data_IF_486285865758
#
_entry.id   IF_486285865758
#
_cell.length_a   1.000
_cell.length_b   1.000
_cell.length_c   1.000
_cell.angle_alpha   90.00
_cell.angle_beta   90.00
_cell.angle_gamma   90.00
#
_symmetry.space_group_name_H-M   'P 1'
#
loop_
_entity.id
_entity.type
_entity.pdbx_description
1 polymer ?
#
# COMPACT_ATOMS: atom_id res chain seq x y z
N UNK A 1 -14.35 1.78 17.54
CA UNK A 1 -14.57 2.23 15.56
C UNK A 1 -13.49 3.21 15.28
N UNK A 2 -13.72 4.34 15.84
CA UNK A 2 -13.15 5.48 15.06
C UNK A 2 -11.71 5.24 14.44
N UNK A 3 -10.85 4.90 15.49
CA UNK A 3 -9.47 4.71 15.42
C UNK A 3 -8.62 3.44 14.23
N UNK A 4 -10.03 2.92 13.92
CA UNK A 4 -9.87 2.21 12.17
C UNK A 4 -10.04 2.74 11.22
N UNK A 5 -10.76 3.71 11.06
CA UNK A 5 -10.72 4.60 9.74
C UNK A 5 -9.53 5.77 9.84
N UNK A 6 -9.18 6.41 11.11
CA UNK A 6 -8.22 7.35 10.96
C UNK A 6 -7.43 6.67 9.95
N UNK A 7 -6.63 5.83 10.63
CA UNK A 7 -6.05 4.87 10.25
C UNK A 7 -5.43 4.49 8.72
N UNK A 8 -6.71 4.31 8.08
CA UNK A 8 -6.69 4.05 6.35
C UNK A 8 -7.39 5.34 5.87
N UNK A 9 -7.82 6.35 6.97
CA UNK A 9 -7.44 7.46 5.58
C UNK A 9 -5.94 8.11 5.35
N UNK A 10 -5.38 8.16 6.68
CA UNK A 10 -4.05 8.27 6.93
C UNK A 10 -3.43 7.47 5.42
N UNK A 11 -3.83 6.10 5.45
CA UNK A 11 -2.80 5.32 4.80
C UNK A 11 -3.04 5.90 3.30
N UNK A 12 -4.57 5.99 2.88
CA UNK A 12 -4.80 6.68 1.60
C UNK A 12 -4.69 8.10 1.06
N UNK A 13 -3.79 8.64 2.20
CA UNK A 13 -3.66 10.17 2.03
C UNK A 13 -2.01 9.50 1.48
N UNK A 14 -1.44 9.10 2.56
CA UNK A 14 -0.54 8.53 2.33
C UNK A 14 0.20 8.00 1.31
N UNK A 15 -0.64 7.20 0.96
CA UNK A 15 -0.39 6.15 -0.93
C UNK A 15 -0.53 7.44 -1.92
N UNK A 16 -1.50 8.15 -1.77
CA UNK A 16 -1.86 9.37 -2.89
C UNK A 16 -0.56 10.37 -3.09
N UNK A 17 -0.35 10.57 -1.97
CA UNK A 17 0.91 11.77 -2.21
C UNK A 17 2.41 10.96 -2.32
N UNK A 18 2.57 9.99 -2.09
CA UNK A 18 3.79 8.96 -2.18
C UNK A 18 3.65 8.24 -3.55
N UNK A 19 2.47 8.06 -4.33
CA UNK A 19 2.10 7.29 -5.59
C UNK A 19 2.66 8.78 -6.20
N UNK A 20 2.05 9.48 -5.96
CA UNK A 20 2.19 11.04 -6.97
C UNK A 20 4.11 11.44 -7.18
N UNK A 21 4.74 11.21 -5.85
CA UNK A 21 5.82 11.57 -5.81
C UNK A 21 6.81 10.86 -6.70
N UNK A 22 6.46 9.77 -6.34
CA UNK A 22 7.23 8.73 -7.23
C UNK A 22 7.00 8.68 -8.63
N UNK A 23 5.57 9.29 -9.01
CA UNK A 23 5.68 9.10 -10.72
C UNK A 23 6.48 10.67 -10.96
N UNK A 24 6.42 11.84 -10.65
CA UNK A 24 6.57 12.85 -11.35
C UNK A 24 8.23 13.35 -10.14
N UNK A 25 8.94 13.10 -9.40
CA UNK A 25 9.94 13.25 -8.90
C UNK A 25 11.22 12.54 -9.25
N UNK A 26 12.58 12.73 -9.53
CA UNK A 26 13.59 11.96 -9.91
C UNK A 26 14.12 10.47 -8.89
N UNK A 27 14.06 9.34 -9.81
CA UNK A 27 13.97 8.22 -9.51
C UNK A 27 14.92 8.21 -8.05
N UNK A 28 15.94 9.08 -8.01
CA UNK A 28 17.16 8.75 -7.06
C UNK A 28 17.05 9.82 -5.59
N UNK A 29 15.76 10.54 -5.61
CA UNK A 29 15.52 10.89 -4.57
C UNK A 29 14.68 10.51 -4.05
N UNK A 30 13.48 9.62 -4.49
CA UNK A 30 12.42 8.59 -3.85
C UNK A 30 13.41 7.49 -3.62
N UNK A 31 14.37 6.70 -3.97
CA UNK A 31 14.80 6.25 -3.37
C UNK A 31 15.66 6.52 -2.08
N UNK A 32 16.22 7.43 -1.89
CA UNK A 32 16.76 8.08 -0.75
C UNK A 32 15.67 8.14 0.04
N UNK A 33 14.63 9.11 0.14
CA UNK A 33 13.90 9.46 0.71
C UNK A 33 13.29 7.77 1.61
N UNK A 34 12.78 6.81 0.68
CA UNK A 34 11.84 5.68 0.97
C UNK A 34 13.14 4.71 2.27
N UNK A 35 14.44 4.96 1.81
CA UNK A 35 15.59 4.09 2.12
C UNK A 35 16.18 5.11 3.47
N UNK A 36 15.60 6.38 3.80
CA UNK A 36 15.89 6.89 4.85
C UNK A 36 14.87 7.12 5.73
N UNK A 37 13.43 6.78 5.50
CA UNK A 37 12.54 6.23 6.18
C UNK A 37 11.84 4.90 7.04
N UNK A 38 12.91 4.24 6.13
CA UNK A 38 12.74 2.51 6.19
C UNK A 38 14.24 2.94 7.67
N UNK A 39 15.25 3.20 7.27
CA UNK A 39 16.38 2.98 8.24
C UNK A 39 16.00 3.92 9.42
N UNK A 40 15.23 5.03 9.58
CA UNK A 40 14.64 5.44 10.52
C UNK A 40 13.67 5.01 11.55
N UNK A 41 12.93 4.03 10.93
CA UNK A 41 12.03 3.46 11.37
C UNK A 41 12.38 2.22 12.20
N UNK A 42 13.23 1.42 11.44
CA UNK A 42 14.25 0.16 11.93
C UNK A 42 15.63 1.12 13.40
N UNK A 43 16.26 1.98 13.08
CA UNK A 43 16.33 2.52 14.73
C UNK A 43 15.71 2.84 15.89
N UNK A 44 14.31 3.49 15.21
CA UNK A 44 13.43 3.94 16.05
C UNK A 44 13.00 2.76 16.66
N UNK A 45 12.54 1.49 16.53
CA UNK A 45 12.16 0.59 16.62
C UNK A 45 13.46 -0.58 17.57
N UNK A 46 14.72 -0.24 17.00
CA UNK A 46 15.87 -0.78 18.01
C UNK A 46 15.83 -0.02 19.39
N UNK A 47 15.41 1.13 19.29
CA UNK A 47 15.70 2.01 20.52
C UNK A 47 14.02 1.69 21.81
N UNK A 48 13.19 1.40 21.00
CA UNK A 48 11.83 1.27 21.95
C UNK A 48 12.14 -0.45 22.43
N UNK A 49 12.94 -1.57 21.56
CA UNK A 49 13.06 -2.83 22.28
C UNK A 49 14.17 -2.46 23.19
N UNK A 50 14.99 -1.88 23.16
CA UNK A 50 16.04 -1.49 24.40
C UNK A 50 15.86 -0.87 25.33
N UNK A 51 13.85 -0.32 25.73
CA UNK A 51 13.18 -0.10 26.54
C UNK A 51 13.50 1.99 26.35
N UNK A 52 13.80 2.43 25.94
CA UNK A 52 13.59 3.40 25.94
C UNK A 52 12.39 4.34 25.21
N UNK A 53 11.62 5.17 26.08
CA UNK A 53 10.21 5.42 25.82
C UNK A 53 10.59 7.50 25.17
N UNK A 54 9.86 7.36 24.09
CA UNK A 54 9.60 8.50 23.26
C UNK A 54 8.16 8.74 23.35
N UNK A 55 7.65 9.88 24.59
CA UNK A 55 6.16 10.01 24.65
C UNK A 55 5.46 10.43 23.10
N UNK A 56 6.04 11.02 22.84
CA UNK A 56 5.85 12.20 21.09
C UNK A 56 5.97 10.43 20.16
N UNK A 57 6.56 10.18 20.24
CA UNK A 57 6.90 8.85 19.36
C UNK A 57 6.27 7.43 19.57
N UNK A 58 5.55 7.15 20.46
CA UNK A 58 4.97 6.37 21.15
C UNK A 58 3.30 6.49 20.57
N UNK A 59 2.93 8.14 20.76
CA UNK A 59 1.82 8.64 20.57
C UNK A 59 1.65 8.06 19.23
N UNK A 60 2.87 8.34 18.64
CA UNK A 60 2.20 8.80 16.74
C UNK A 60 2.22 7.50 16.13
N UNK A 61 3.58 6.46 16.54
CA UNK A 61 3.17 4.90 16.53
C UNK A 61 2.19 4.47 16.39
N UNK A 62 1.35 4.81 17.74
CA UNK A 62 0.12 4.24 18.12
C UNK A 62 -1.18 4.85 16.43
N UNK A 63 -0.80 5.82 16.00
CA UNK A 63 -2.10 6.28 15.17
C UNK A 63 -1.38 5.25 13.54
N UNK A 64 -0.22 4.82 13.59
CA UNK A 64 0.34 4.59 12.30
C UNK A 64 0.29 2.62 12.21
N UNK A 65 0.58 2.01 13.66
CA UNK A 65 0.40 0.59 14.25
C UNK A 65 -1.16 -0.19 13.98
N UNK A 66 -1.07 -1.45 13.77
CA UNK A 66 -1.85 -2.31 14.07
C UNK A 66 -1.91 -2.39 15.68
N UNK A 67 -3.49 -2.86 16.50
CA UNK A 67 -3.02 -2.86 17.78
C UNK A 67 -1.98 -4.52 18.37
N UNK A 68 -1.15 -3.82 18.70
CA UNK A 68 0.27 -4.95 19.31
C UNK A 68 1.10 -4.49 18.03
N UNK A 69 0.98 -3.91 16.60
CA UNK A 69 2.18 -3.90 16.19
C UNK A 69 2.50 -2.26 16.58
N UNK A 70 3.61 -2.02 16.47
CA UNK A 70 4.39 -0.35 16.93
C UNK A 70 5.09 -0.26 15.38
N UNK A 71 4.19 0.70 14.43
CA UNK A 71 4.47 1.07 13.28
C UNK A 71 5.02 0.05 12.30
N UNK A 72 4.92 -1.26 12.34
CA UNK A 72 4.89 -2.22 11.20
C UNK A 72 4.87 -2.14 9.81
N UNK A 73 3.05 -1.78 9.66
CA UNK A 73 2.22 -1.75 8.72
C UNK A 73 2.75 -0.45 7.51
N UNK A 74 3.33 0.90 8.12
CA UNK A 74 3.87 1.67 7.41
C UNK A 74 5.28 1.41 6.86
N UNK A 75 5.93 0.51 7.67
CA UNK A 75 6.96 0.33 6.95
C UNK A 75 7.29 -0.79 5.98
N UNK A 76 5.80 -1.65 5.92
CA UNK A 76 5.94 -2.97 5.02
C UNK A 76 5.22 -2.04 3.73
N UNK A 77 4.32 -0.54 3.74
CA UNK A 77 4.44 0.32 2.52
C UNK A 77 5.52 0.70 2.29
N UNK A 78 6.01 1.04 3.00
CA UNK A 78 7.57 1.90 2.61
C UNK A 78 8.39 1.00 1.55
N UNK A 79 8.21 -0.58 1.99
CA UNK A 79 9.26 -1.86 1.69
C UNK A 79 8.60 -2.23 0.69
N UNK A 80 7.01 -1.92 0.52
CA UNK A 80 6.40 -2.26 -1.51
C UNK A 80 7.06 -1.56 -1.83
N UNK A 81 6.58 -0.02 -1.74
CA UNK A 81 7.30 1.28 -2.70
C UNK A 81 8.24 1.39 -3.16
N UNK A 82 9.40 0.79 -2.03
CA UNK A 82 10.79 0.78 -2.54
C UNK A 82 10.93 -0.44 -3.18
N UNK A 83 10.97 -1.75 -3.45
CA UNK A 83 10.67 -2.90 -3.76
C UNK A 83 10.31 -2.05 -5.51
N UNK A 84 9.14 -1.79 -5.75
CA UNK A 84 8.77 -1.30 -6.70
C UNK A 84 9.24 -0.50 -7.20
N UNK A 85 9.61 0.74 -7.24
CA UNK A 85 10.85 1.64 -7.34
C UNK A 85 11.77 1.22 -8.07
N UNK A 86 12.42 0.45 -6.85
CA UNK A 86 14.31 -0.43 -7.47
C UNK A 86 14.17 -1.05 -8.59
N UNK A 87 12.86 -1.64 -8.96
CA UNK A 87 12.87 -2.96 -10.18
C UNK A 87 11.97 -2.49 -11.31
N UNK A 88 11.08 -1.54 -11.20
CA UNK A 88 9.70 -1.12 -12.34
C UNK A 88 10.36 0.40 -12.61
N UNK A 89 9.70 1.18 -13.60
CA UNK A 89 9.79 1.91 -14.27
C UNK A 89 9.30 2.98 -13.26
N UNK A 90 9.29 4.29 -13.11
CA UNK A 90 8.67 5.23 -11.81
C UNK A 90 7.06 5.27 -12.24
N UNK A 91 6.49 5.04 -13.30
CA UNK A 91 5.16 5.57 -13.91
C UNK A 91 4.13 4.21 -13.54
N UNK A 92 4.94 2.90 -13.75
CA UNK A 92 4.70 1.76 -12.92
C UNK A 92 4.34 1.46 -11.57
N UNK A 93 5.64 2.04 -11.02
CA UNK A 93 5.53 1.39 -9.51
C UNK A 93 4.70 2.76 -8.75
N UNK A 94 4.48 4.02 -9.25
CA UNK A 94 3.68 5.02 -8.81
C UNK A 94 2.59 4.51 -8.82
N UNK A 95 1.61 4.20 -9.88
CA UNK A 95 0.88 3.32 -10.32
C UNK A 95 0.11 2.20 -9.34
N UNK A 96 1.20 1.59 -8.83
CA UNK A 96 0.89 0.15 -8.28
C UNK A 96 1.17 0.75 -6.39
N UNK A 97 1.89 2.03 -6.16
CA UNK A 97 1.56 2.95 -4.93
C UNK A 97 0.30 3.29 -4.27
N UNK A 98 -0.11 4.19 -5.62
CA UNK A 98 -1.77 4.82 -5.73
C UNK A 98 -2.68 3.59 -5.62
N UNK A 99 -2.52 2.66 -6.22
CA UNK A 99 -3.27 1.17 -6.31
C UNK A 99 -3.17 0.80 -4.65
N UNK A 100 -2.17 0.58 -4.18
CA UNK A 100 -2.09 0.12 -2.81
C UNK A 100 -3.03 1.08 -1.93
N UNK A 101 -2.56 2.81 -1.62
CA UNK A 101 -3.09 3.50 -1.31
C UNK A 101 -4.95 3.66 -1.06
N UNK A 102 -5.18 3.64 -2.23
CA UNK A 102 -6.85 3.84 -2.98
C UNK A 102 -7.65 2.74 -2.60
N UNK A 103 -7.24 1.86 -3.11
CA UNK A 103 -7.71 0.31 -3.17
C UNK A 103 -7.77 -0.22 -1.95
N UNK A 104 -6.84 -0.76 -1.70
CA UNK A 104 -6.60 -1.17 -0.37
C UNK A 104 -7.49 -0.19 1.00
N UNK A 105 -7.43 0.92 1.21
CA UNK A 105 -8.18 2.06 1.68
C UNK A 105 -9.98 1.74 1.29
N UNK A 106 -10.26 1.23 0.24
CA UNK A 106 -11.70 1.38 -0.19
C UNK A 106 -12.19 0.13 -0.18
N UNK A 107 -11.09 -1.59 -0.48
CA UNK A 107 -11.75 -2.90 -0.20
C UNK A 107 -11.83 -3.05 1.45
N UNK A 108 -11.10 -2.55 2.46
CA UNK A 108 -10.94 -2.34 3.64
C UNK A 108 -12.75 -1.35 4.69
N UNK A 109 -12.63 -0.40 3.82
CA UNK A 109 -14.07 0.65 3.90
C UNK A 109 -15.45 0.05 3.55
N UNK A 110 -15.14 -0.78 2.31
CA UNK A 110 -16.41 -1.14 1.63
C UNK A 110 -16.46 -3.24 2.62
N UNK A 111 -15.34 -3.29 3.15
CA UNK A 111 -15.71 -4.48 3.74
C UNK A 111 -15.52 -4.94 5.15
N UNK A 112 -15.57 -3.46 5.76
CA UNK A 112 -15.92 -3.54 7.10
C UNK A 112 -17.54 -3.72 7.22
N UNK A 113 -17.69 -4.70 8.50
CA UNK A 113 -19.40 -5.12 8.59
C UNK A 113 -19.44 -6.10 7.17
N UNK A 114 -18.85 -6.45 6.28
CA UNK A 114 -19.56 -7.19 5.72
C UNK A 114 -19.52 -8.58 5.86
N UNK A 115 -20.58 -8.97 5.59
CA UNK A 115 -21.10 -10.84 5.97
C UNK A 115 -21.07 -11.79 4.50
N UNK A 116 -20.64 -11.27 3.77
CA UNK A 116 -19.72 -12.30 2.65
C UNK A 116 -18.68 -12.54 2.68
N UNK A 117 -17.88 -13.21 4.16
CA UNK A 117 -16.46 -12.84 3.98
C UNK A 117 -16.28 -14.50 2.97
N UNK A 118 -15.04 -14.46 2.35
CA UNK A 118 -14.45 -15.00 1.29
C UNK A 118 -13.32 -15.81 2.24
N UNK A 119 -12.32 -14.78 1.72
CA UNK A 119 -10.49 -15.47 1.98
C UNK A 119 -10.11 -14.96 3.61
N UNK A 120 -9.84 -15.60 4.68
CA UNK A 120 -8.84 -14.93 5.52
C UNK A 120 -9.60 -13.50 6.16
N UNK A 121 -10.81 -13.47 6.24
CA UNK A 121 -11.48 -12.17 6.37
C UNK A 121 -11.47 -11.75 5.11
N UNK A 122 -11.36 -11.25 4.26
CA UNK A 122 -11.59 -10.35 3.31
C UNK A 122 -13.30 -11.01 2.92
N UNK A 123 -13.52 -9.98 2.13
CA UNK A 123 -15.15 -10.28 1.51
C UNK A 123 -15.02 -9.58 0.16
N UNK A 124 -16.10 -10.24 -0.18
CA UNK A 124 -16.76 -10.05 -1.42
C UNK A 124 -16.97 -8.45 -2.00
N UNK A 125 -17.81 -7.32 -1.16
CA UNK A 125 -17.88 -6.21 -1.19
C UNK A 125 -16.08 -5.58 -1.53
N UNK A 126 -15.59 -5.84 -0.32
CA UNK A 126 -13.68 -5.36 -0.27
C UNK A 126 -13.54 -5.35 -1.77
N UNK A 127 -13.27 -6.95 -2.18
CA UNK A 127 -12.68 -7.24 -3.49
C UNK A 127 -13.48 -6.43 -4.42
N UNK A 128 -14.60 -6.53 -4.30
CA UNK A 128 -15.29 -5.38 -5.87
C UNK A 128 -14.71 -4.25 -5.69
N UNK A 129 -14.50 -3.49 -4.30
CA UNK A 129 -14.28 -1.76 -4.24
C UNK A 129 -12.88 -2.15 -4.64
N UNK A 130 -12.19 -2.71 -4.23
CA UNK A 130 -10.62 -3.17 -4.95
C UNK A 130 -10.39 -2.95 -6.31
N UNK A 131 -11.12 -4.37 -7.12
CA UNK A 131 -11.50 -4.43 -8.44
C UNK A 131 -11.61 -3.43 -9.25
N UNK A 132 -12.67 -2.64 -8.71
CA UNK A 132 -13.71 -1.03 -9.55
C UNK A 132 -12.20 -0.03 -9.58
N UNK A 133 -11.80 0.10 -7.81
CA UNK A 133 -10.96 1.33 -7.92
C UNK A 133 -9.69 1.33 -8.33
N UNK A 134 -8.88 -0.13 -8.41
CA UNK A 134 -7.83 -0.26 -9.18
C UNK A 134 -7.78 0.02 -10.99
N UNK A 135 -9.47 -1.04 -11.25
CA UNK A 135 -9.15 -0.64 -12.32
C UNK A 135 -9.72 0.92 -13.00
N UNK A 136 -9.72 1.88 -12.13
CA UNK A 136 -10.01 3.38 -12.66
C UNK A 136 -8.71 4.06 -12.62
N UNK A 137 -8.11 3.70 -11.64
CA UNK A 137 -6.57 4.45 -11.23
C UNK A 137 -5.87 3.68 -12.56
N UNK A 138 -5.69 2.83 -13.02
CA UNK A 138 -5.10 1.93 -13.79
C UNK A 138 -5.42 2.54 -15.21
N UNK A 139 -6.76 2.57 -15.95
CA UNK A 139 -7.60 3.39 -16.80
C UNK A 139 -6.83 4.24 -17.18
N UNK A 140 -6.38 5.52 -15.60
CA UNK A 140 -6.13 6.90 -16.10
C UNK A 140 -4.64 6.98 -16.82
N UNK A 141 -3.96 5.75 -16.16
CA UNK A 141 -2.22 5.82 -16.60
C UNK A 141 -2.19 4.87 -17.91
N UNK A 142 -3.14 3.72 -18.59
CA UNK A 142 -2.92 2.80 -19.25
C UNK A 142 -3.91 2.38 -20.16
N UNK A 143 -3.88 1.34 -21.17
CA UNK A 143 -5.42 0.96 -22.01
C UNK A 143 -6.42 0.11 -21.60
N UNK A 144 -7.38 0.10 -21.89
CA UNK A 144 -8.48 -0.57 -21.34
C UNK A 144 -8.03 -1.95 -21.13
N UNK A 145 -7.52 -2.34 -22.09
CA UNK A 145 -7.31 -4.07 -21.90
C UNK A 145 -6.30 -4.06 -20.41
N UNK A 146 -5.42 -2.95 -20.43
CA UNK A 146 -3.92 -3.76 -19.27
C UNK A 146 -5.03 -3.08 -17.88
N UNK A 147 -5.93 -1.94 -17.98
CA UNK A 147 -6.81 -1.88 -16.69
C UNK A 147 -7.48 -2.83 -16.50
N UNK A 148 -8.25 -3.34 -17.09
CA UNK A 148 -8.98 -4.78 -16.89
C UNK A 148 -7.82 -6.05 -16.58
N UNK A 149 -7.28 -6.50 -17.27
CA UNK A 149 -6.13 -7.61 -16.45
C UNK A 149 -5.71 -7.55 -15.47
N UNK A 150 -5.24 -5.99 -15.28
CA UNK A 150 -4.17 -5.78 -14.25
C UNK A 150 -4.74 -5.33 -12.90
N UNK A 151 -6.04 -5.10 -12.69
CA UNK A 151 -7.00 -4.84 -11.64
C UNK A 151 -7.73 -6.46 -11.59
N UNK A 152 -8.25 -7.11 -12.00
CA UNK A 152 -8.16 -8.69 -12.23
C UNK A 152 -7.12 -9.30 -11.48
N UNK A 153 -6.30 -9.32 -12.04
CA UNK A 153 -4.88 -10.47 -11.11
C UNK A 153 -4.74 -9.88 -9.94
N UNK A 154 -4.66 -8.20 -9.76
CA UNK A 154 -4.26 -7.45 -8.34
C UNK A 154 -5.42 -7.76 -7.33
N UNK A 155 -6.61 -7.95 -7.84
CA UNK A 155 -7.91 -8.47 -6.97
C UNK A 155 -7.47 -9.74 -6.81
N UNK A 156 -6.98 -10.58 -7.35
CA UNK A 156 -6.79 -11.80 -6.88
C UNK A 156 -5.42 -12.17 -5.80
N UNK A 157 -4.50 -11.10 -6.37
CA UNK A 157 -3.60 -11.25 -5.51
C UNK A 157 -4.07 -10.55 -4.03
N UNK A 158 -4.66 -9.41 -4.02
CA UNK A 158 -5.22 -9.20 -2.79
C UNK A 158 -6.30 -10.12 -1.77
N UNK A 159 -6.87 -10.74 -2.82
CA UNK A 159 -7.74 -11.89 -2.19
C UNK A 159 -6.78 -13.19 -1.21
N UNK A 160 -6.08 -13.53 -1.91
CA UNK A 160 -5.45 -15.24 -1.77
C UNK A 160 -4.44 -14.48 -1.22
N UNK A 161 -3.23 -13.78 -1.62
CA UNK A 161 -2.37 -13.17 -0.89
C UNK A 161 -1.70 -13.89 0.43
N UNK A 162 -1.24 -14.42 0.90
CA UNK A 162 -0.67 -14.99 2.24
C UNK A 162 0.70 -13.68 3.14
N UNK A 163 1.12 -13.02 1.79
CA UNK A 163 1.74 -12.20 2.49
C UNK A 163 1.10 -10.74 2.51
N UNK A 164 1.48 -9.42 3.69
CA UNK A 164 0.87 -8.18 3.81
C UNK A 164 0.49 -7.55 2.12
N UNK A 165 -0.41 -7.18 2.02
CA UNK A 165 -1.10 -6.54 1.00
C UNK A 165 0.34 -4.94 0.78
N UNK A 166 0.33 -4.67 1.60
CA UNK A 166 1.57 -3.17 1.65
C UNK A 166 2.40 -3.38 1.14
N UNK A 167 3.18 -4.77 1.10
CA UNK A 167 4.10 -5.46 0.55
C UNK A 167 3.87 -5.67 -0.76
N UNK A 168 3.01 -6.30 -1.12
CA UNK A 168 2.83 -7.05 -2.46
C UNK A 168 2.14 -6.62 -3.37
N UNK A 169 1.28 -5.67 -3.14
CA UNK A 169 0.59 -4.97 -4.05
C UNK A 169 1.21 -4.32 -4.74
N UNK A 170 2.35 -3.21 -4.38
CA UNK A 170 2.91 -1.71 -5.80
C UNK A 170 3.91 -3.02 -6.28
N UNK A 171 4.49 -3.46 -6.04
CA UNK A 171 5.42 -4.32 -7.16
C UNK A 171 4.81 -5.36 -7.92
N UNK A 172 3.54 -5.68 -7.90
CA UNK A 172 2.88 -6.91 -8.23
C UNK A 172 1.92 -6.04 -9.28
N UNK A 173 1.68 -4.80 -9.31
CA UNK A 173 1.18 -4.13 -10.17
C UNK A 173 1.82 -3.81 -10.97
N UNK A 174 3.31 -3.06 -10.65
CA UNK A 174 4.47 -2.69 -11.39
C UNK A 174 5.01 -3.80 -12.57
N UNK A 175 5.07 -4.72 -11.81
CA UNK A 175 4.63 -5.84 -12.85
C UNK A 175 4.05 -6.27 -13.89
N UNK A 176 2.67 -6.05 -12.96
CA UNK A 176 1.63 -7.18 -14.81
C UNK A 176 1.83 -5.85 -15.61
N UNK A 177 1.82 -4.01 -15.28
CA UNK A 177 1.83 -3.94 -16.49
C UNK A 177 2.75 -3.35 -17.37
N UNK A 178 3.84 -3.32 -16.41
CA UNK A 178 5.19 -4.33 -17.31
C UNK A 178 5.54 -5.34 -18.05
N UNK A 179 4.73 -6.20 -18.17
CA UNK A 179 4.62 -7.39 -18.98
C UNK A 179 3.48 -7.34 -20.30
N UNK A 180 2.15 -5.92 -19.56
CA UNK A 180 1.34 -6.10 -20.46
C UNK A 180 1.81 -4.68 -21.57
N UNK A 181 2.53 -4.02 -21.27
CA UNK A 181 3.22 -2.57 -22.66
C UNK A 181 3.90 -3.51 -23.29
N UNK A 182 4.35 -4.88 -23.76
CA UNK A 182 5.05 -5.35 -25.03
C UNK A 182 4.01 -4.68 -26.01
#
# INVERSE_FOLDING_TARGET
MSHNYGRKIFHLILGVILGLLIIYVRKRYIIAVLTGLISAGVLIRLFLLKGFKFGVVEHFLRWFGRPNEIGMGAMFFFIGALISILFFQREYAGVGVLVLGISDGLSAIFGMGSVHKLYNNKSFEGTIAFFISSFIIILFFDTLFQAVATSLLLSLIELFSPVDDNIIIPPSCALIISLLRW
#
